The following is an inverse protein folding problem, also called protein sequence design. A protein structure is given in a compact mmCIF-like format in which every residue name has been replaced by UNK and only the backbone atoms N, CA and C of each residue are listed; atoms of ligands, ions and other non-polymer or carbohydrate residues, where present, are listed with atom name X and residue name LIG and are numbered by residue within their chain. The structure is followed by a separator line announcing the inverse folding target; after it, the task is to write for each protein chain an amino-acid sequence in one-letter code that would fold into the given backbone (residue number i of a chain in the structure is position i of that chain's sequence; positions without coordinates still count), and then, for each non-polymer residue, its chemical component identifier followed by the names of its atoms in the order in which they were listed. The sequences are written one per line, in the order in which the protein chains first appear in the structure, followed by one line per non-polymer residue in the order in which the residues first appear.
data_IF_690537295509
#
_entry.id   IF_690537295509
#
_cell.length_a   1.000
_cell.length_b   1.000
_cell.length_c   1.000
_cell.angle_alpha   90.00
_cell.angle_beta   90.00
_cell.angle_gamma   90.00
#
_symmetry.space_group_name_H-M   'P 1'
#
loop_
_entity.id
_entity.type
_entity.pdbx_description
1 polymer ?
#
# COMPACT_ATOMS: atom_id res chain seq x y z
N UNK A 1 -8.52 -10.27 5.72
CA UNK A 1 -7.11 -9.79 5.74
C UNK A 1 -5.67 -10.47 5.54
N UNK A 2 -5.62 -12.22 5.51
CA UNK A 2 -4.62 -12.93 5.67
C UNK A 2 -4.04 -12.64 3.78
N UNK A 3 -5.34 -12.75 3.00
CA UNK A 3 -5.41 -12.46 1.16
C UNK A 3 -4.30 -10.89 0.99
N UNK A 4 -5.23 -10.05 2.01
CA UNK A 4 -4.30 -8.78 1.77
C UNK A 4 -2.81 -8.58 2.10
N UNK A 5 -2.69 -9.48 3.49
CA UNK A 5 -1.13 -9.53 3.88
C UNK A 5 -0.21 -10.18 2.92
N UNK A 6 -0.64 -11.31 2.22
CA UNK A 6 -0.27 -11.93 1.44
C UNK A 6 0.32 -11.08 -0.20
N UNK A 7 -0.95 -10.56 -0.68
CA UNK A 7 -0.71 -9.54 -1.91
C UNK A 7 0.51 -8.01 -1.33
N UNK A 8 0.32 -7.70 -0.34
CA UNK A 8 1.21 -6.76 0.21
C UNK A 8 2.68 -7.27 0.44
N UNK A 9 2.45 -8.23 0.79
CA UNK A 9 4.10 -8.72 1.39
C UNK A 9 4.62 -9.15 -0.28
N UNK A 10 3.82 -9.93 -1.35
CA UNK A 10 4.25 -10.13 -2.64
C UNK A 10 4.70 -8.94 -3.23
N UNK A 11 4.05 -7.99 -3.29
CA UNK A 11 4.19 -6.51 -3.77
C UNK A 11 5.69 -5.70 -3.51
N UNK A 12 5.93 -6.07 -1.97
CA UNK A 12 6.81 -5.10 -0.96
C UNK A 12 8.28 -5.70 -1.70
N UNK A 13 8.16 -7.19 -1.30
CA UNK A 13 9.05 -8.55 -1.90
C UNK A 13 9.69 -7.72 -3.17
N UNK A 14 8.71 -7.77 -4.58
CA UNK A 14 9.34 -7.55 -5.88
C UNK A 14 9.62 -6.01 -5.84
N UNK A 15 9.21 -5.36 -5.08
CA UNK A 15 9.65 -3.62 -4.77
C UNK A 15 11.16 -3.65 -3.98
N UNK A 16 11.45 -4.54 -3.28
CA UNK A 16 12.51 -4.32 -2.25
C UNK A 16 13.43 -4.98 -3.34
N UNK A 17 13.37 -6.13 -4.02
CA UNK A 17 14.35 -6.39 -4.79
C UNK A 17 14.32 -5.51 -6.06
N UNK A 18 13.44 -5.15 -6.46
CA UNK A 18 13.76 -3.90 -7.82
C UNK A 18 13.77 -2.62 -7.69
N UNK A 19 14.03 -2.22 -6.44
CA UNK A 19 13.96 -0.84 -6.06
C UNK A 19 15.16 -0.01 -7.17
N UNK A 20 15.87 -0.18 -7.57
CA UNK A 20 16.66 0.19 -8.46
C UNK A 20 16.00 0.33 -9.69
N UNK A 21 14.89 -0.02 -9.89
CA UNK A 21 14.07 -0.09 -11.38
C UNK A 21 13.15 0.74 -10.67
N UNK A 22 12.29 0.52 -10.02
CA UNK A 22 11.01 1.68 -9.39
C UNK A 22 11.54 2.63 -9.13
N UNK A 23 12.18 3.05 -8.70
CA UNK A 23 12.56 4.88 -9.06
C UNK A 23 12.83 5.22 -10.18
N UNK A 24 13.44 4.96 -11.15
CA UNK A 24 13.32 5.49 -12.80
C UNK A 24 11.82 5.66 -13.26
N UNK A 25 11.22 4.65 -13.09
CA UNK A 25 9.64 3.81 -13.42
C UNK A 25 8.63 5.52 -13.33
N UNK A 26 8.73 5.19 -11.44
CA UNK A 26 8.24 6.16 -10.95
C UNK A 26 8.98 7.41 -11.26
N UNK A 27 9.57 7.63 -11.90
CA UNK A 27 10.24 9.40 -11.91
C UNK A 27 10.00 9.42 -13.39
N UNK A 28 9.23 8.64 -14.38
CA UNK A 28 8.85 9.08 -15.73
C UNK A 28 7.33 9.56 -15.00
N UNK A 29 6.72 9.70 -14.20
CA UNK A 29 5.40 9.78 -13.74
C UNK A 29 5.83 12.00 -13.63
N UNK A 30 7.11 12.03 -13.51
CA UNK A 30 7.05 13.59 -13.95
C UNK A 30 6.26 13.98 -12.48
N UNK A 31 7.02 13.72 -11.20
CA UNK A 31 6.69 14.43 -9.96
C UNK A 31 7.55 15.65 -9.78
N UNK A 32 6.37 16.82 -8.88
CA UNK A 32 7.33 17.23 -8.92
C UNK A 32 8.43 17.47 -7.87
N UNK A 33 9.30 17.90 -8.12
CA UNK A 33 10.79 18.05 -7.37
C UNK A 33 11.69 16.61 -7.99
N UNK A 34 11.43 16.28 -8.99
CA UNK A 34 11.71 15.73 -9.95
C UNK A 34 12.37 13.69 -9.18
N UNK A 35 13.34 13.49 -9.68
CA UNK A 35 14.33 12.23 -8.95
C UNK A 35 14.15 12.28 -7.50
N UNK A 36 14.43 13.08 -6.34
CA UNK A 36 14.81 13.12 -4.97
C UNK A 36 13.64 13.24 -4.54
N UNK A 37 12.03 13.99 -4.68
CA UNK A 37 10.64 13.25 -4.73
C UNK A 37 10.46 11.80 -4.97
N UNK A 38 10.70 11.55 -5.85
CA UNK A 38 10.34 10.22 -6.20
C UNK A 38 11.10 9.14 -5.30
N UNK A 39 12.01 8.81 -5.38
CA UNK A 39 13.13 8.71 -4.08
C UNK A 39 12.43 8.55 -2.73
N UNK A 40 11.94 9.72 -2.49
CA UNK A 40 11.22 9.69 -1.45
C UNK A 40 9.66 8.74 -1.15
N UNK A 41 9.13 9.12 -1.83
CA UNK A 41 7.80 8.77 -1.87
C UNK A 41 8.26 6.84 -1.96
N UNK A 42 8.92 6.93 -2.71
CA UNK A 42 8.68 5.04 -3.30
C UNK A 42 9.18 4.77 -1.81
N UNK A 43 10.24 5.21 -1.04
CA UNK A 43 10.69 4.88 0.23
C UNK A 43 9.64 4.87 1.41
N UNK A 44 8.96 6.01 1.12
CA UNK A 44 7.11 6.12 1.86
C UNK A 44 6.13 4.74 1.84
N UNK A 45 6.50 4.40 0.75
CA UNK A 45 4.74 3.65 -0.25
C UNK A 45 5.69 2.16 0.52
N UNK A 46 7.12 1.75 0.24
CA UNK A 46 7.94 0.98 0.71
C UNK A 46 7.64 0.28 2.46
N UNK A 47 7.89 1.59 2.76
CA UNK A 47 7.87 1.13 4.56
C UNK A 47 6.49 1.54 4.98
N UNK A 48 5.41 2.09 4.58
CA UNK A 48 3.83 1.81 4.77
C UNK A 48 3.69 0.20 4.54
N UNK A 49 3.62 0.02 3.86
CA UNK A 49 3.34 -1.74 3.43
C UNK A 49 3.93 -2.48 4.06
N UNK A 50 5.56 -2.41 4.07
CA UNK A 50 6.00 -3.17 5.21
C UNK A 50 5.63 -3.34 6.53
N UNK A 51 5.35 -1.83 7.50
CA UNK A 51 4.52 -1.43 8.69
C UNK A 51 3.07 -1.88 8.73
N UNK A 52 2.42 -1.91 7.71
CA UNK A 52 1.03 -2.35 7.77
C UNK A 52 1.04 -3.93 8.05
N UNK A 53 2.15 -4.54 7.78
CA UNK A 53 1.75 -6.30 8.09
C UNK A 53 1.47 -6.78 9.21
N UNK A 54 1.40 -5.82 10.41
CA UNK A 54 1.93 -6.48 11.51
C UNK A 54 -0.28 -6.86 11.62
N UNK A 55 -0.49 -5.64 11.55
CA UNK A 55 -2.15 -4.71 11.42
C UNK A 55 -2.95 -6.20 10.69
N UNK A 56 -2.55 -6.59 9.06
CA UNK A 56 -3.13 -7.35 8.31
C UNK A 56 -2.90 -8.88 8.64
N UNK A 57 -1.86 -9.10 9.72
CA UNK A 57 -1.10 -10.55 10.13
C UNK A 57 -2.04 -10.80 11.12
N UNK A 58 -2.81 -9.86 11.78
CA UNK A 58 -3.06 -10.12 13.46
C UNK A 58 -1.93 -10.28 14.41
N UNK A 59 -0.94 -9.67 14.11
CA UNK A 59 0.63 -9.93 15.52
C UNK A 59 -0.11 -9.51 16.51
N UNK A 60 0.41 -9.85 17.25
CA UNK A 60 0.04 -9.50 19.02
C UNK A 60 1.31 -8.16 19.14
N UNK A 61 0.33 -6.90 19.37
CA UNK A 61 1.18 -5.56 19.74
C UNK A 61 0.60 -5.28 20.51
N UNK A 62 1.54 -3.87 21.18
CA UNK A 62 0.48 -2.85 21.77
C UNK A 62 -0.62 -2.70 21.46
N UNK A 63 -1.54 -1.91 21.64
CA UNK A 63 -2.78 -1.33 21.28
C UNK A 63 -2.59 0.19 20.26
N UNK A 64 -1.28 0.98 20.61
CA UNK A 64 -0.80 1.78 19.93
C UNK A 64 0.06 1.56 18.42
N UNK A 65 0.82 0.61 18.82
CA UNK A 65 1.47 -0.07 17.91
C UNK A 65 0.28 -0.93 16.87
N UNK A 66 -0.54 -1.32 17.24
CA UNK A 66 -1.62 -1.77 16.14
C UNK A 66 -2.40 -0.37 15.57
N UNK A 67 -2.74 0.58 16.03
CA UNK A 67 -3.62 1.60 15.90
C UNK A 67 -2.33 1.75 14.63
N UNK A 68 -1.42 2.05 14.94
CA UNK A 68 -0.29 2.76 13.84
C UNK A 68 0.14 1.55 12.22
N UNK A 69 0.40 0.67 12.76
CA UNK A 69 0.14 -0.18 11.87
C UNK A 69 -1.36 -0.37 11.18
N UNK A 70 -2.15 -0.36 11.49
CA UNK A 70 -3.80 -0.09 10.59
C UNK A 70 -4.00 1.17 10.04
N UNK A 71 -3.40 2.57 10.43
CA UNK A 71 -3.11 3.55 9.71
C UNK A 71 -2.06 3.46 8.60
N UNK A 72 -1.26 2.56 8.82
CA UNK A 72 -0.04 2.63 7.78
C UNK A 72 -0.64 1.62 6.11
N UNK A 73 -1.49 0.76 6.82
CA UNK A 73 -2.21 -0.07 5.67
C UNK A 73 -3.22 0.70 4.70
N UNK A 74 -3.40 1.61 5.53
CA UNK A 74 -4.42 2.59 4.80
C UNK A 74 -3.65 3.98 3.95
N UNK A 75 -2.61 4.54 4.40
CA UNK A 75 -1.42 5.41 3.76
C UNK A 75 -1.03 4.68 2.77
N UNK A 76 -0.70 3.56 2.92
CA UNK A 76 0.00 2.52 1.81
C UNK A 76 -0.60 2.87 0.49
N UNK A 77 -2.24 2.15 0.33
CA UNK A 77 -3.53 2.22 -0.72
C UNK A 77 -3.63 3.78 -0.97
N UNK A 78 -3.44 4.99 0.19
CA UNK A 78 -3.83 5.96 -0.21
C UNK A 78 -2.75 6.67 -1.55
N UNK A 79 -1.40 6.63 -0.96
CA UNK A 79 -0.17 6.58 -1.57
C UNK A 79 -0.26 6.61 -2.80
N UNK A 80 -0.66 4.63 -3.10
CA UNK A 80 -0.76 4.24 -4.70
C UNK A 80 -2.25 4.80 -5.25
N UNK A 81 -3.14 5.32 -4.43
CA UNK A 81 -4.01 5.92 -5.22
C UNK A 81 -3.86 6.99 -5.75
N UNK A 82 -2.60 8.35 -4.86
CA UNK A 82 -2.56 9.49 -5.14
C UNK A 82 -1.11 9.51 -6.71
N UNK A 83 -0.58 8.28 -6.28
CA UNK A 83 0.46 8.51 -7.61
C UNK A 83 -0.42 8.03 -8.66
N UNK A 84 -1.54 6.92 -8.47
CA UNK A 84 -2.24 6.92 -10.07
C UNK A 84 -2.98 7.90 -10.43
N UNK A 85 -3.72 8.71 -9.54
CA UNK A 85 -4.75 10.19 -9.68
C UNK A 85 -3.45 11.29 -10.36
N UNK A 86 -2.32 10.97 -10.23
CA UNK A 86 -1.17 12.29 -10.60
C UNK A 86 -1.10 11.42 -12.11
N UNK A 87 -0.74 10.74 -12.53
CA UNK A 87 -0.20 9.92 -13.64
C UNK A 87 -1.88 10.13 -14.39
N UNK A 88 -2.37 10.12 -14.07
CA UNK A 88 -3.83 9.87 -14.75
C UNK A 88 -4.35 11.39 -15.32
N UNK A 89 -4.04 12.57 -14.09
CA UNK A 89 -3.43 13.81 -14.40
C UNK A 89 -2.85 14.50 -15.71
N UNK A 90 -1.93 13.76 -15.37
CA UNK A 90 -0.41 14.11 -16.05
C UNK A 90 -0.87 13.87 -18.10
N UNK A 91 -1.84 12.73 -18.29
CA UNK A 91 -1.97 12.81 -19.72
C UNK A 91 -1.03 11.89 -20.32
N UNK A 92 -0.14 10.91 -19.68
CA UNK A 92 0.62 10.04 -19.85
C UNK A 92 0.00 8.67 -19.72
N UNK A 93 -0.13 8.02 -21.29
CA UNK A 93 -0.56 6.67 -20.79
C UNK A 93 0.52 5.84 -20.05
N UNK A 94 0.76 5.74 -19.02
CA UNK A 94 1.60 5.10 -18.26
C UNK A 94 1.12 3.20 -18.33
N UNK A 95 1.72 2.79 -19.47
CA UNK A 95 1.75 0.76 -19.52
C UNK A 95 1.86 0.48 -18.19
N UNK A 96 2.81 0.93 -17.13
CA UNK A 96 2.97 -0.06 -15.93
C UNK A 96 2.80 0.93 -14.56
N UNK A 97 1.87 0.38 -14.15
CA UNK A 97 1.68 1.34 -12.53
C UNK A 97 2.07 1.68 -11.78
N UNK A 98 3.79 0.24 -11.47
CA UNK A 98 4.17 0.49 -11.05
C UNK A 98 4.29 -0.40 -9.87
N UNK A 99 3.28 -1.34 -9.20
CA UNK A 99 2.61 -1.96 -8.13
C UNK A 99 3.86 -3.45 -8.23
N UNK A 100 3.94 -3.57 -8.83
CA UNK A 100 4.97 -4.81 -9.22
C UNK A 100 6.15 -4.94 -9.36
N UNK A 101 6.70 -3.16 -9.88
CA UNK A 101 7.74 -2.67 -9.83
C UNK A 101 7.66 -2.98 -12.16
N UNK A 102 8.94 -3.05 -12.14
CA UNK A 102 9.11 -3.63 -13.51
C UNK A 102 9.07 -5.34 -14.56
N UNK A 103 8.84 -5.99 -13.04
CA UNK A 103 8.78 -7.50 -12.97
C UNK A 103 7.32 -7.67 -13.69
N UNK A 104 6.15 -7.15 -13.48
CA UNK A 104 4.92 -7.27 -14.04
C UNK A 104 4.09 -5.88 -14.34
N UNK A 105 4.01 -5.47 -15.74
CA UNK A 105 3.20 -4.36 -15.99
C UNK A 105 2.51 -4.25 -15.99
N UNK A 106 1.69 -3.88 -15.11
CA UNK A 106 0.06 -3.31 -14.72
C UNK A 106 -0.58 -2.01 -15.24
N UNK A 107 -0.79 -2.12 -15.95
CA UNK A 107 -1.81 -0.63 -16.38
C UNK A 107 -2.70 0.02 -15.58
N UNK A 108 -3.15 1.05 -15.08
CA UNK A 108 -3.49 1.67 -13.99
C UNK A 108 -5.00 1.56 -13.85
N UNK A 109 -5.82 0.89 -15.11
CA UNK A 109 -7.22 0.64 -14.71
C UNK A 109 -7.23 -1.03 -13.86
N UNK A 110 -6.27 -2.11 -13.60
CA UNK A 110 -5.81 -3.14 -13.27
C UNK A 110 -5.72 -2.76 -11.78
N UNK A 111 -4.58 -1.84 -11.94
CA UNK A 111 -3.96 -1.55 -10.41
C UNK A 111 -5.21 -0.68 -9.22
N UNK A 112 -5.87 -0.11 -9.80
CA UNK A 112 -7.22 0.67 -9.42
C UNK A 112 -8.27 -0.57 -8.54
N UNK A 113 -8.50 -1.24 -9.94
CA UNK A 113 -9.26 -2.49 -9.22
C UNK A 113 -8.71 -3.35 -8.33
N UNK A 114 -7.47 -3.63 -8.00
CA UNK A 114 -6.81 -3.97 -6.90
C UNK A 114 -6.42 -3.08 -5.58
N UNK A 115 -6.30 -1.62 -6.15
CA UNK A 115 -6.45 -0.65 -4.98
C UNK A 115 -7.96 -0.80 -4.23
N UNK A 116 -9.04 -0.85 -5.08
CA UNK A 116 -10.41 -0.71 -4.21
C UNK A 116 -10.90 -2.06 -3.45
N UNK A 117 -10.09 -3.05 -4.08
CA UNK A 117 -10.37 -5.02 -3.40
C UNK A 117 -9.70 -4.47 -2.13
N UNK A 118 -7.77 -3.48 -1.95
CA UNK A 118 -7.28 -3.56 -1.00
C UNK A 118 -7.86 -2.58 0.18
N UNK A 119 -8.55 -1.66 -0.46
CA UNK A 119 -9.55 -0.98 0.72
C UNK A 119 -10.57 -1.55 1.39
N UNK A 120 -11.18 -2.04 -0.07
CA UNK A 120 -12.44 -2.42 0.66
C UNK A 120 -12.06 -3.67 2.01
N UNK A 121 -11.08 -4.59 1.85
CA UNK A 121 -10.56 -5.41 2.61
C UNK A 121 -9.87 -4.80 3.72
N UNK A 122 -9.14 -3.83 3.75
CA UNK A 122 -8.70 -3.02 5.27
C UNK A 122 -9.94 -2.52 6.09
N UNK A 123 -11.04 -1.84 5.36
CA UNK A 123 -11.73 -1.56 6.26
C UNK A 123 -12.59 -2.44 6.91
N UNK A 124 -13.00 -3.34 6.19
CA UNK A 124 -13.41 -4.63 6.64
C UNK A 124 -12.75 -5.30 7.68
N UNK A 125 -11.20 -5.43 7.44
CA UNK A 125 -10.20 -5.41 8.73
C UNK A 125 -10.69 -4.80 9.91
N UNK A 126 -10.71 -3.06 10.12
CA UNK A 126 -10.90 -2.53 10.86
C UNK A 126 -12.41 -2.92 11.45
N UNK A 127 -13.69 -2.86 10.95
CA UNK A 127 -14.98 -3.53 11.53
C UNK A 127 -14.08 -4.39 12.53
N UNK A 128 -13.53 -5.79 12.24
CA UNK A 128 -13.58 -6.95 13.05
C UNK A 128 -12.78 -6.49 14.27
N UNK A 129 -11.74 -5.56 13.88
CA UNK A 129 -11.21 -5.10 15.55
C UNK A 129 -12.14 -4.77 16.47
N UNK A 130 -12.85 -3.68 15.83
CA UNK A 130 -13.71 -3.07 17.07
C UNK A 130 -15.16 -4.10 17.87
N UNK A 131 -15.29 -5.34 16.90
CA UNK A 131 -16.19 -5.95 17.34
C UNK A 131 -15.07 -7.15 18.55
N UNK A 132 -14.30 -7.01 18.16
CA UNK A 132 -13.23 -8.04 18.98
C UNK A 132 -12.88 -7.33 20.23
N UNK A 133 -12.41 -5.78 20.50
CA UNK A 133 -12.64 -5.12 21.31
C UNK A 133 -13.49 -4.79 21.64
N UNK A 134 -14.83 -4.87 21.90
CA UNK A 134 -15.95 -4.91 22.66
C UNK A 134 -16.39 -6.15 23.45
N UNK A 135 -16.09 -7.77 22.56
CA UNK A 135 -16.51 -8.98 23.08
C UNK A 135 -15.22 -8.87 24.15
N UNK A 136 -14.11 -8.36 24.28
CA UNK A 136 -12.81 -8.38 25.44
C UNK A 136 -13.00 -7.73 26.76
N UNK A 137 -13.89 -6.82 26.50
CA UNK A 137 -14.04 -5.89 27.74
C UNK A 137 -15.70 -6.40 28.31
N UNK A 138 -16.28 -7.80 27.90
CA UNK A 138 -17.64 -8.05 28.20
C UNK A 138 -17.22 -8.52 29.53
N UNK A 139 -17.31 -8.24 30.90
CA UNK A 139 -17.11 -9.19 31.91
C UNK A 139 -18.29 -10.63 31.87
N UNK A 140 -17.80 -11.77 31.20
CA UNK A 140 -18.63 -13.00 32.33
C UNK A 140 -18.62 -13.05 33.53
#
# INVERSE_FOLDING_TARGET
PYLLAFLITLALLVQLLTFDKLVPLLNAYNLPGGEVTTKIIVSLIVLAELFSLPFLLRMTLSPLARLCSALLSLMAITLWALLGLWAFAGNGPVDNSGLLSSVVPFGWGVTAVILLVALALTLWSFSILNITAIYRQAPI
#
